data_IF_673480185521
#
_entry.id   IF_673480185521
#
_cell.length_a   1.000
_cell.length_b   1.000
_cell.length_c   1.000
_cell.angle_alpha   90.00
_cell.angle_beta   90.00
_cell.angle_gamma   90.00
#
_symmetry.space_group_name_H-M   'P 1'
#
loop_
_entity.id
_entity.type
_entity.pdbx_description
1 polymer ?
#
# COMPACT_ATOMS: atom_id res chain seq x y z
N UNK A 1 18.98 27.27 1.43
CA UNK A 1 18.96 27.27 -0.42
C UNK A 1 20.17 26.51 -1.02
N UNK A 2 20.03 25.85 -1.54
CA UNK A 2 21.57 25.38 -2.57
C UNK A 2 22.00 26.51 -3.74
N UNK A 3 22.87 27.09 -3.80
CA UNK A 3 22.92 27.89 -4.77
C UNK A 3 23.92 26.81 -5.86
N UNK A 4 24.45 27.79 -7.22
CA UNK A 4 24.92 27.33 -8.06
C UNK A 4 26.32 27.31 -8.01
N UNK A 5 27.11 26.05 -7.97
CA UNK A 5 28.34 25.97 -7.35
C UNK A 5 28.81 24.73 -6.72
N UNK A 6 27.74 24.83 -5.23
CA UNK A 6 27.68 23.83 -4.13
C UNK A 6 27.73 22.37 -4.03
N UNK A 7 28.39 21.77 -3.29
CA UNK A 7 28.65 20.08 -3.79
C UNK A 7 27.04 20.09 -3.31
N UNK A 8 26.67 19.00 -4.05
CA UNK A 8 24.78 18.17 -3.73
C UNK A 8 25.73 17.56 -2.04
N UNK A 9 24.49 17.72 -1.40
CA UNK A 9 24.79 17.15 0.55
C UNK A 9 24.70 15.57 0.11
N UNK A 10 25.61 15.15 0.64
CA UNK A 10 25.49 13.76 1.06
C UNK A 10 24.47 13.39 1.47
N UNK A 11 23.40 13.23 0.99
CA UNK A 11 22.23 12.58 1.99
C UNK A 11 21.87 11.23 1.25
N UNK A 12 21.74 10.49 2.49
CA UNK A 12 21.89 8.74 2.39
C UNK A 12 20.47 8.65 1.51
N UNK A 13 20.37 8.37 0.40
CA UNK A 13 18.52 7.88 -0.63
C UNK A 13 18.71 6.80 -0.55
N UNK A 14 17.25 6.35 0.03
CA UNK A 14 17.47 4.28 0.23
C UNK A 14 16.93 4.18 -1.32
N UNK A 15 17.53 2.75 -2.00
CA UNK A 15 17.63 2.47 -2.82
C UNK A 15 17.28 1.12 -3.32
N UNK A 16 16.39 0.37 -2.35
CA UNK A 16 16.28 -1.19 -1.92
C UNK A 16 14.86 -1.44 -1.38
N UNK A 17 13.85 -1.73 -2.67
CA UNK A 17 13.10 -2.29 -2.11
C UNK A 17 12.81 -3.87 -3.00
N UNK A 18 12.58 -4.88 -2.64
CA UNK A 18 12.46 -6.05 -3.88
C UNK A 18 10.69 -6.39 -4.99
N UNK A 19 11.19 -6.25 -6.09
CA UNK A 19 9.89 -6.41 -6.52
C UNK A 19 9.14 -7.06 -6.57
N UNK A 20 8.75 -7.84 -5.93
CA UNK A 20 7.90 -9.31 -6.04
C UNK A 20 7.00 -9.17 -5.54
N UNK A 21 6.87 -8.36 -4.61
CA UNK A 21 5.79 -8.88 -3.12
C UNK A 21 4.69 -7.48 -2.71
N UNK A 22 4.04 -7.14 -3.80
CA UNK A 22 3.17 -5.30 -3.85
C UNK A 22 2.11 -5.85 -5.32
N UNK A 23 1.67 -4.88 -5.27
CA UNK A 23 0.16 -4.80 -6.51
C UNK A 23 0.57 -6.11 -7.78
N UNK A 24 1.70 -6.08 -8.18
CA UNK A 24 1.45 -7.48 -9.05
C UNK A 24 0.57 -8.68 -9.07
N UNK A 25 0.66 -9.17 -7.13
CA UNK A 25 -0.46 -10.09 -7.48
C UNK A 25 -1.86 -9.72 -7.19
N UNK A 26 -2.67 -8.82 -6.90
CA UNK A 26 -3.93 -8.64 -7.25
C UNK A 26 -4.27 -8.35 -8.38
N UNK A 27 -3.06 -7.99 -9.35
CA UNK A 27 -3.58 -7.72 -10.77
C UNK A 27 -3.32 -9.30 -11.60
N UNK A 28 -2.59 -10.39 -11.02
CA UNK A 28 -2.46 -11.90 -11.35
C UNK A 28 -3.55 -12.51 -11.05
N UNK A 29 -4.31 -11.82 -9.68
CA UNK A 29 -5.65 -12.83 -9.54
C UNK A 29 -7.06 -12.01 -9.56
N UNK A 30 -6.54 -10.79 -10.53
CA UNK A 30 -8.00 -10.45 -10.64
C UNK A 30 -9.31 -11.23 -10.82
N UNK A 31 -8.81 -11.68 -11.60
CA UNK A 31 -10.00 -13.03 -12.09
C UNK A 31 -11.03 -13.63 -10.92
N UNK A 32 -9.77 -14.47 -10.24
CA UNK A 32 -10.45 -14.49 -8.43
C UNK A 32 -11.08 -13.61 -7.83
N UNK A 33 -10.57 -12.23 -7.94
CA UNK A 33 -11.65 -11.43 -7.08
C UNK A 33 -12.79 -11.03 -7.86
N UNK A 34 -12.79 -11.13 -9.43
CA UNK A 34 -14.50 -10.85 -9.86
C UNK A 34 -15.21 -11.68 -9.70
N UNK A 35 -14.38 -13.56 -10.16
CA UNK A 35 -15.09 -14.36 -9.55
C UNK A 35 -16.20 -14.21 -7.55
N UNK A 36 -15.26 -13.60 -6.97
CA UNK A 36 -15.73 -13.40 -5.47
C UNK A 36 -16.38 -12.57 -5.32
N UNK A 37 -16.77 -11.53 -6.36
CA UNK A 37 -17.77 -10.67 -6.46
C UNK A 37 -17.36 -8.97 -6.08
N UNK A 38 -15.99 -8.82 -5.94
CA UNK A 38 -15.37 -7.33 -5.93
C UNK A 38 -15.10 -7.17 -7.19
N UNK A 39 -16.09 -5.67 -7.04
CA UNK A 39 -16.25 -4.83 -8.38
C UNK A 39 -15.08 -3.96 -8.74
N UNK A 40 -13.95 -3.47 -7.44
CA UNK A 40 -13.18 -2.71 -7.86
C UNK A 40 -11.65 -3.05 -6.86
N UNK A 41 -10.84 -2.96 -7.08
CA UNK A 41 -8.98 -2.58 -5.87
C UNK A 41 -9.16 -1.56 -6.42
N UNK A 42 -8.65 -0.55 -5.09
CA UNK A 42 -8.48 0.50 -4.97
C UNK A 42 -6.79 0.26 -4.52
N UNK A 43 -5.34 1.06 -5.22
CA UNK A 43 -4.20 0.74 -4.83
C UNK A 43 -4.17 2.43 -4.34
N UNK A 44 -3.87 2.80 -2.79
CA UNK A 44 -3.91 4.03 -2.50
C UNK A 44 -2.32 3.89 -1.53
N UNK A 45 -2.35 5.06 -1.80
CA UNK A 45 -1.01 5.89 -1.01
C UNK A 45 -0.50 6.95 -0.11
N UNK A 46 0.07 7.34 0.91
CA UNK A 46 0.09 8.87 0.84
C UNK A 46 1.83 9.11 -0.05
N UNK A 47 0.77 9.24 -1.56
CA UNK A 47 1.58 10.12 -2.55
C UNK A 47 0.77 10.80 -3.29
N UNK A 48 1.34 11.43 -4.32
CA UNK A 48 0.02 12.41 -4.87
C UNK A 48 -0.24 11.33 -6.27
N UNK A 49 -0.98 11.97 -6.72
CA UNK A 49 -1.86 11.72 -7.97
C UNK A 49 -0.83 11.42 -9.31
N UNK A 50 0.16 12.20 -9.56
CA UNK A 50 0.80 11.95 -10.32
C UNK A 50 2.02 10.69 -10.57
N UNK A 51 2.02 10.72 -8.93
CA UNK A 51 3.22 9.64 -8.95
C UNK A 51 2.30 8.55 -8.93
N UNK A 52 1.32 8.62 -8.35
CA UNK A 52 0.38 7.00 -8.84
C UNK A 52 -0.17 6.84 -10.08
N UNK A 53 -0.02 7.63 -11.04
CA UNK A 53 -0.69 7.59 -11.93
C UNK A 53 0.67 7.25 -13.14
N UNK A 54 1.47 7.41 -12.87
CA UNK A 54 3.10 6.56 -13.24
C UNK A 54 3.17 5.73 -12.66
N UNK A 55 2.96 4.73 -11.76
CA UNK A 55 3.32 4.08 -11.12
C UNK A 55 2.01 2.56 -11.87
N UNK A 56 1.06 3.30 -11.96
CA UNK A 56 -0.74 2.45 -12.60
C UNK A 56 0.14 1.89 -14.18
N UNK A 57 0.59 2.91 -14.75
CA UNK A 57 1.63 2.71 -15.99
C UNK A 57 2.20 1.38 -16.42
N UNK A 58 3.43 1.73 -14.72
CA UNK A 58 4.50 1.05 -14.49
C UNK A 58 4.26 -0.82 -14.25
N UNK A 59 3.18 -0.50 -13.59
CA UNK A 59 2.46 -1.32 -13.13
C UNK A 59 1.62 -2.18 -14.46
N UNK A 60 0.99 -1.57 -15.35
CA UNK A 60 0.36 -2.49 -16.37
C UNK A 60 -1.28 -2.89 -16.17
N UNK A 61 -1.59 -1.82 -15.16
CA UNK A 61 -2.78 -2.36 -14.77
C UNK A 61 -4.52 -1.70 -15.71
N UNK A 62 -3.82 -1.44 -17.07
CA UNK A 62 -4.64 -1.12 -17.79
C UNK A 62 -6.03 -2.11 -18.28
N UNK A 63 -7.03 -1.68 -17.96
CA UNK A 63 -8.29 -3.14 -18.83
C UNK A 63 -8.24 -4.00 -17.15
N UNK A 64 -8.13 -3.39 -16.11
CA UNK A 64 -8.29 -4.23 -15.27
C UNK A 64 -9.17 -3.36 -14.42
N UNK A 65 -9.35 -4.23 -13.19
CA UNK A 65 -10.64 -3.47 -12.35
C UNK A 65 -9.91 -3.45 -11.53
N UNK A 66 -8.76 -2.41 -11.10
CA UNK A 66 -7.29 -2.00 -10.74
C UNK A 66 -7.52 -0.32 -10.52
N UNK A 67 -7.56 0.72 -9.53
CA UNK A 67 -7.28 1.71 -9.76
C UNK A 67 -6.22 2.45 -8.67
N UNK A 68 -5.50 3.17 -8.90
CA UNK A 68 -4.62 3.75 -8.24
C UNK A 68 -4.84 5.11 -8.14
N UNK A 69 -5.24 5.46 -6.41
CA UNK A 69 -5.20 6.81 -6.00
C UNK A 69 -4.24 7.41 -4.91
N UNK A 70 -4.34 8.74 -4.99
CA UNK A 70 -3.06 9.73 -4.74
C UNK A 70 -4.13 10.05 -3.04
N UNK A 71 -3.03 9.97 -1.91
CA UNK A 71 -3.72 10.47 -0.35
C UNK A 71 -2.87 11.47 -0.13
N UNK A 72 -2.47 12.69 -0.94
CA UNK A 72 -1.22 13.46 -0.65
C UNK A 72 -1.60 14.19 0.61
N UNK A 73 -1.87 14.67 1.63
CA UNK A 73 -2.40 15.23 2.41
C UNK A 73 -2.50 14.04 3.82
N UNK A 74 -2.80 12.90 3.77
CA UNK A 74 -3.04 11.59 4.68
C UNK A 74 -4.38 12.00 4.95
N UNK A 75 -5.31 12.22 4.41
CA UNK A 75 -6.61 12.93 4.69
C UNK A 75 -7.50 11.42 5.07
N UNK A 76 -7.65 10.54 4.01
CA UNK A 76 -8.29 9.29 4.29
C UNK A 76 -6.89 8.25 5.16
N UNK A 77 -5.78 8.39 5.48
CA UNK A 77 -5.24 7.15 5.95
C UNK A 77 -5.21 7.94 7.73
N UNK A 78 -5.51 8.75 7.93
CA UNK A 78 -5.83 9.32 9.20
C UNK A 78 -7.37 9.39 9.39
N UNK A 79 -8.01 8.86 8.73
CA UNK A 79 -9.72 9.13 9.47
C UNK A 79 -9.47 7.61 9.60
N UNK A 80 -8.90 6.69 8.50
CA UNK A 80 -8.92 5.42 8.89
C UNK A 80 -7.82 4.58 9.89
N UNK A 81 -7.08 5.72 10.70
CA UNK A 81 -6.32 5.75 11.92
C UNK A 81 -5.31 4.54 11.27
N UNK A 82 -4.79 4.50 9.89
CA UNK A 82 -3.49 3.76 9.64
C UNK A 82 -2.50 4.70 9.35
N UNK A 83 -2.12 5.70 10.24
CA UNK A 83 -0.72 6.36 9.85
C UNK A 83 0.16 5.34 10.53
N UNK A 84 0.97 5.59 9.41
CA UNK A 84 2.61 4.96 10.46
C UNK A 84 3.34 6.07 11.45
N UNK A 85 3.42 4.94 12.29
CA UNK A 85 4.11 5.87 13.67
C UNK A 85 5.46 5.50 13.90
N UNK A 86 6.00 4.20 13.64
CA UNK A 86 6.89 3.70 14.22
C UNK A 86 8.07 4.44 13.75
N UNK A 87 8.93 4.75 14.61
CA UNK A 87 10.22 5.67 14.20
C UNK A 87 10.96 5.10 13.00
N UNK A 88 11.23 3.72 13.30
CA UNK A 88 12.48 2.83 12.39
C UNK A 88 11.67 3.32 11.02
N UNK A 89 10.83 2.84 10.71
CA UNK A 89 10.37 3.19 9.14
C UNK A 89 9.81 4.32 8.62
N UNK A 90 9.20 5.01 9.88
CA UNK A 90 9.07 6.93 9.56
C UNK A 90 10.49 6.92 9.37
N UNK A 91 11.56 6.80 10.06
CA UNK A 91 12.83 7.56 9.67
C UNK A 91 13.29 7.43 8.06
N UNK A 92 12.62 6.07 7.74
CA UNK A 92 13.22 5.64 6.38
C UNK A 92 12.54 6.09 5.17
N UNK A 93 11.43 5.95 5.49
CA UNK A 93 9.95 6.49 4.40
C UNK A 93 9.83 7.52 4.21
N UNK A 94 9.90 8.35 5.51
CA UNK A 94 9.16 10.03 5.70
C UNK A 94 8.18 9.87 6.62
N UNK A 95 7.54 11.31 7.38
CA UNK A 95 6.27 11.04 8.31
C UNK A 95 5.42 11.16 7.19
N UNK A 96 3.97 10.69 7.81
CA UNK A 96 2.51 11.16 7.08
C UNK A 96 2.24 9.81 5.96
N UNK A 97 3.15 8.78 6.06
CA UNK A 97 3.04 7.35 5.35
C UNK A 97 1.79 6.59 5.77
N UNK A 98 1.63 5.93 5.33
CA UNK A 98 0.11 4.93 5.68
C UNK A 98 0.95 3.49 6.13
N UNK A 99 0.27 2.60 6.62
CA UNK A 99 0.45 1.38 7.20
C UNK A 99 0.66 0.54 5.87
N UNK A 100 1.28 -0.78 5.67
CA UNK A 100 0.80 -1.70 5.13
C UNK A 100 -0.41 -2.25 5.29
N UNK A 101 -1.57 -2.79 4.69
CA UNK A 101 -3.01 -3.22 5.04
C UNK A 101 -3.43 -3.39 3.81
N UNK A 102 -4.80 -4.00 4.20
CA UNK A 102 -6.00 -4.63 3.12
C UNK A 102 -7.02 -4.41 3.48
N UNK A 103 -7.88 -4.14 2.99
CA UNK A 103 -9.68 -3.58 3.49
C UNK A 103 -10.41 -4.26 2.59
N UNK A 104 -11.36 -4.86 3.00
CA UNK A 104 -12.43 -5.11 2.23
C UNK A 104 -13.96 -4.30 2.57
N UNK A 105 -14.58 -3.55 1.72
CA UNK A 105 -16.00 -2.47 1.97
C UNK A 105 -16.71 -3.54 0.88
N UNK A 106 -17.86 -3.43 2.13
CA UNK A 106 -19.30 -3.92 1.41
C UNK A 106 -20.26 -2.76 1.49
N UNK A 107 -20.34 -2.19 0.25
CA UNK A 107 -20.99 -0.66 0.28
C UNK A 107 -20.92 0.12 1.33
N UNK A 108 -19.95 0.67 0.85
CA UNK A 108 -18.95 1.51 2.09
C UNK A 108 -18.44 1.37 4.13
N UNK A 109 -19.39 -0.10 3.81
CA UNK A 109 -19.05 -0.92 5.28
C UNK A 109 -17.76 -1.86 5.30
N UNK A 110 -16.87 -1.50 6.16
CA UNK A 110 -15.72 -2.62 6.45
C UNK A 110 -16.24 -3.52 7.07
N UNK A 111 -15.62 -4.51 6.25
CA UNK A 111 -16.09 -5.68 6.95
C UNK A 111 -14.51 -7.05 7.12
N UNK A 112 -13.93 -6.76 6.75
CA UNK A 112 -12.20 -7.29 6.94
C UNK A 112 -11.37 -6.36 6.96
N UNK A 113 -10.49 -6.08 7.67
CA UNK A 113 -9.00 -5.53 7.87
C UNK A 113 -8.16 -6.34 7.96
N UNK A 114 -6.68 -5.90 6.94
CA UNK A 114 -5.72 -6.93 7.82
C UNK A 114 -4.56 -5.80 7.72
N UNK A 115 -4.29 -5.18 8.91
CA UNK A 115 -2.76 -4.58 8.77
C UNK A 115 -1.43 -5.45 9.09
N UNK A 116 -0.37 -5.45 8.14
CA UNK A 116 0.98 -6.10 8.67
C UNK A 116 1.36 -6.09 9.88
N UNK A 117 1.41 -4.83 10.30
CA UNK A 117 2.52 -4.05 11.61
C UNK A 117 2.69 -5.10 12.32
N UNK A 118 2.09 -6.31 13.07
CA UNK A 118 1.48 -7.45 13.67
C UNK A 118 1.03 -8.63 13.51
N UNK A 119 1.57 -9.38 12.70
CA UNK A 119 1.20 -10.77 12.47
C UNK A 119 1.57 -11.75 13.84
N UNK A 120 0.81 -12.10 14.25
CA UNK A 120 1.00 -13.68 15.30
C UNK A 120 1.65 -12.95 16.06
N UNK A 121 1.99 -11.76 16.99
CA UNK A 121 2.58 -11.16 17.49
C UNK A 121 4.29 -10.57 17.38
N UNK A 122 4.54 -11.03 16.34
CA UNK A 122 5.85 -10.75 15.88
C UNK A 122 5.77 -8.79 15.40
N UNK A 123 6.86 -8.57 16.09
CA UNK A 123 7.07 -6.94 15.63
C UNK A 123 7.62 -6.74 14.02
N UNK A 124 6.90 -6.63 13.07
CA UNK A 124 7.01 -5.87 11.93
C UNK A 124 6.40 -4.98 11.62
N UNK A 125 6.92 -3.54 12.33
CA UNK A 125 6.75 -2.37 12.29
C UNK A 125 6.37 -1.63 10.30
N UNK A 126 7.05 -2.15 9.74
CA UNK A 126 7.03 -2.00 8.21
C UNK A 126 5.62 -2.60 7.65
N UNK A 127 5.67 -3.69 7.88
CA UNK A 127 4.75 -4.79 7.30
C UNK A 127 5.26 -5.17 6.11
N UNK A 128 6.83 -5.47 6.16
CA UNK A 128 8.07 -5.84 5.13
C UNK A 128 8.06 -7.07 5.15
N UNK A 129 8.14 -7.51 6.58
CA UNK A 129 8.40 -9.04 6.98
C UNK A 129 7.60 -10.18 6.75
N UNK A 130 5.88 -9.60 6.55
CA UNK A 130 5.51 -10.47 6.34
C UNK A 130 4.23 -9.62 5.43
N UNK A 131 4.21 -9.61 4.06
CA UNK A 131 3.46 -9.21 3.32
C UNK A 131 2.05 -9.80 2.89
N UNK A 132 2.18 -11.04 3.09
CA UNK A 132 1.28 -11.65 2.78
C UNK A 132 -0.07 -11.58 3.09
N UNK A 133 -0.30 -11.03 4.16
CA UNK A 133 -1.24 -10.65 5.58
C UNK A 133 -1.96 -9.46 4.44
N UNK A 134 -1.69 -8.81 3.68
CA UNK A 134 -2.18 -7.84 3.16
C UNK A 134 -2.11 -7.79 1.37
N UNK A 135 -1.99 -9.69 0.98
CA UNK A 135 -2.21 -9.91 0.17
C UNK A 135 -3.07 -10.81 -0.19
N UNK A 136 -3.46 -10.93 -1.46
CA UNK A 136 -4.70 -10.89 -2.51
C UNK A 136 -5.47 -12.39 -1.97
N UNK A 137 -4.31 -13.53 -1.52
CA UNK A 137 -4.84 -15.04 -1.35
C UNK A 137 -5.59 -15.22 0.45
N UNK A 138 -4.84 -14.25 1.15
CA UNK A 138 -5.36 -14.01 2.83
C UNK A 138 -6.44 -13.05 2.36
N UNK A 139 -6.62 -11.95 2.12
CA UNK A 139 -8.21 -11.37 1.49
C UNK A 139 -8.90 -12.24 1.25
N UNK A 140 -9.02 -12.96 -0.16
CA UNK A 140 -10.00 -13.87 -0.27
C UNK A 140 -10.62 -14.81 0.72
N UNK A 141 -9.50 -15.63 1.47
CA UNK A 141 -9.83 -16.45 2.27
C UNK A 141 -10.52 -15.68 3.43
N UNK A 142 -10.58 -14.73 3.86
CA UNK A 142 -11.25 -13.80 4.67
C UNK A 142 -12.55 -13.38 4.57
N UNK A 143 -12.53 -12.99 2.96
CA UNK A 143 -13.88 -12.63 2.53
C UNK A 143 -14.82 -13.77 2.54
N UNK A 144 -14.03 -14.85 1.99
CA UNK A 144 -15.00 -16.27 2.25
C UNK A 144 -15.05 -16.43 3.67
N UNK A 145 -14.87 -16.29 4.49
CA UNK A 145 -15.13 -16.75 5.79
C UNK A 145 -16.18 -15.86 6.44
N UNK A 146 -16.77 -14.41 5.76
CA UNK A 146 -18.02 -13.74 6.14
C UNK A 146 -19.15 -14.80 5.99
#
# INVERSE_FOLDING_TARGET
MVGVGDKFPDANLHDQFPPDFKVPGYLAGQDKLKAAGIDEVLVYCVDNAAVMSAWAVDQKIAGSNISFLGDPNSELTSALGMTLTNPGPVGKLGPNRCKRFAMYCDDGVIKVIQVSENKGGADDPAGDDFPEDSCIDNMLKLISEL
#
